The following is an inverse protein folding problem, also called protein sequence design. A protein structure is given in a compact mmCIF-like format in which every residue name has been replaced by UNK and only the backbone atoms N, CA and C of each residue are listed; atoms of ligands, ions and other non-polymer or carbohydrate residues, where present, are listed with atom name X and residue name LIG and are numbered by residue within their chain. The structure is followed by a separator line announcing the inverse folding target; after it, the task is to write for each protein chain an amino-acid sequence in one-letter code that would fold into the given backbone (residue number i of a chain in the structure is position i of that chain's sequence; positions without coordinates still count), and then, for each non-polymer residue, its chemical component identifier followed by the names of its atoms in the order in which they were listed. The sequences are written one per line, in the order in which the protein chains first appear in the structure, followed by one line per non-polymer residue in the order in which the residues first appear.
data_IF_993979432293
#
_entry.id   IF_993979432293
#
_cell.length_a   1.000
_cell.length_b   1.000
_cell.length_c   1.000
_cell.angle_alpha   90.00
_cell.angle_beta   90.00
_cell.angle_gamma   90.00
#
_symmetry.space_group_name_H-M   'P 1'
#
loop_
_entity.id
_entity.type
_entity.pdbx_description
1 polymer ?
#
# COMPACT_ATOMS: atom_id res chain seq x y z
N UNK A 1 -9.42 -1.38 -17.38
CA UNK A 1 -8.83 -1.53 -16.36
C UNK A 1 -8.43 -0.63 -15.70
N UNK A 2 -7.48 0.38 -16.42
CA UNK A 2 -7.43 0.93 -16.07
C UNK A 2 -8.69 2.96 -15.68
N UNK A 3 -9.72 2.95 -16.01
CA UNK A 3 -10.57 3.66 -16.05
C UNK A 3 -11.10 3.61 -14.65
N UNK A 4 -11.38 2.09 -14.16
CA UNK A 4 -12.34 2.26 -12.79
C UNK A 4 -11.10 1.67 -11.79
N UNK A 5 -9.69 2.29 -11.95
CA UNK A 5 -8.44 1.97 -10.91
C UNK A 5 -8.32 3.47 -11.01
N UNK A 6 -8.62 4.65 -11.91
CA UNK A 6 -8.71 5.47 -11.27
C UNK A 6 -9.67 6.44 -10.80
N UNK A 7 -10.52 5.71 -10.70
CA UNK A 7 -11.31 5.78 -9.39
C UNK A 7 -10.98 5.49 -7.96
N UNK A 8 -10.36 4.31 -7.93
CA UNK A 8 -10.07 3.80 -6.76
C UNK A 8 -8.47 4.64 -6.26
N UNK A 9 -7.98 5.22 -7.20
CA UNK A 9 -6.65 5.79 -6.43
C UNK A 9 -6.50 7.05 -6.43
N UNK A 10 -6.55 7.30 -5.38
CA UNK A 10 -6.38 8.87 -4.62
C UNK A 10 -4.93 9.10 -5.44
N UNK A 11 -4.76 11.17 -5.34
CA UNK A 11 -4.42 11.88 -5.89
C UNK A 11 -3.12 11.69 -5.26
N UNK A 12 -3.30 11.51 -3.83
CA UNK A 12 -1.81 11.49 -2.62
C UNK A 12 -1.63 10.16 -2.75
N UNK A 13 -1.81 9.05 -3.23
CA UNK A 13 -1.45 8.04 -3.53
C UNK A 13 -0.08 7.20 -4.75
N UNK A 14 0.79 7.85 -4.07
CA UNK A 14 2.28 8.04 -5.13
C UNK A 14 2.93 6.54 -5.56
N UNK A 15 3.08 5.63 -4.67
CA UNK A 15 3.64 4.51 -4.91
C UNK A 15 2.78 3.45 -6.10
N UNK A 16 3.39 2.88 -7.36
CA UNK A 16 3.13 1.56 -7.89
C UNK A 16 2.10 2.32 -8.81
N UNK A 17 2.25 3.79 -9.44
CA UNK A 17 0.99 3.95 -10.57
C UNK A 17 2.50 4.60 -11.20
N UNK A 18 2.38 3.65 -12.81
CA UNK A 18 3.07 4.73 -13.79
C UNK A 18 3.33 6.12 -14.29
N UNK A 19 4.51 6.73 -14.15
CA UNK A 19 4.70 8.41 -14.40
C UNK A 19 4.60 9.21 -12.62
N UNK A 20 4.29 8.47 -11.48
CA UNK A 20 4.58 8.87 -10.53
C UNK A 20 5.59 8.26 -9.72
N UNK A 21 6.89 9.36 -9.50
CA UNK A 21 8.45 8.89 -8.82
C UNK A 21 8.09 9.24 -7.27
N UNK A 22 8.56 7.64 -7.32
CA UNK A 22 8.95 7.44 -4.92
C UNK A 22 9.43 8.88 -4.54
N UNK A 23 10.62 9.52 -5.72
CA UNK A 23 10.94 10.64 -5.14
C UNK A 23 10.23 12.19 -4.73
N UNK A 24 8.81 11.64 -5.14
CA UNK A 24 8.00 13.23 -4.90
C UNK A 24 7.17 13.42 -3.71
N UNK A 25 7.14 11.80 -2.95
CA UNK A 25 6.15 11.29 -1.88
C UNK A 25 7.42 11.75 -0.94
N UNK A 26 8.80 11.55 -1.14
CA UNK A 26 9.70 12.42 -0.15
C UNK A 26 10.22 13.00 -0.05
N UNK A 27 9.89 13.82 -1.12
CA UNK A 27 9.83 15.74 -0.89
C UNK A 27 8.57 16.25 -0.03
N UNK A 28 7.39 15.81 -0.49
CA UNK A 28 5.97 15.97 -0.10
C UNK A 28 6.20 15.51 1.78
N UNK A 29 6.68 14.57 1.79
CA UNK A 29 6.69 14.09 3.29
C UNK A 29 8.42 14.92 4.15
N UNK A 30 8.86 15.29 3.69
CA UNK A 30 9.82 16.38 3.95
C UNK A 30 9.00 17.46 4.74
N UNK A 31 8.06 18.40 3.81
CA UNK A 31 7.30 19.34 4.06
C UNK A 31 6.50 19.19 4.79
N UNK A 32 6.45 18.16 4.94
CA UNK A 32 5.20 17.93 5.92
C UNK A 32 5.79 17.70 7.09
N UNK A 33 6.82 16.58 7.72
CA UNK A 33 7.54 16.94 8.98
C UNK A 33 8.19 18.29 9.05
N UNK A 34 8.69 19.70 7.91
CA UNK A 34 9.33 20.73 8.35
C UNK A 34 7.91 21.32 8.78
N UNK A 35 7.06 21.59 8.14
CA UNK A 35 5.78 22.00 8.63
C UNK A 35 5.33 21.62 10.03
N UNK A 36 5.29 20.80 10.74
CA UNK A 36 5.08 19.96 11.75
C UNK A 36 6.18 20.76 12.37
N UNK A 37 7.42 20.96 12.48
CA UNK A 37 8.26 21.31 13.24
C UNK A 37 9.04 22.82 13.49
N UNK A 38 8.40 23.50 12.23
CA UNK A 38 8.15 25.03 12.57
C UNK A 38 6.42 24.97 13.20
N UNK A 39 5.61 24.70 13.07
CA UNK A 39 4.47 24.71 14.07
C UNK A 39 4.53 24.12 15.47
N UNK A 40 5.59 23.84 16.38
CA UNK A 40 5.96 23.81 17.62
C UNK A 40 5.35 24.17 18.62
N UNK A 41 5.03 25.64 18.44
CA UNK A 41 4.24 26.81 19.59
C UNK A 41 3.28 27.06 18.79
N UNK A 42 1.75 26.82 19.24
CA UNK A 42 0.60 26.98 19.52
C UNK A 42 -0.59 26.42 20.08
N UNK A 43 -1.49 26.66 19.53
CA UNK A 43 -2.83 26.33 20.41
C UNK A 43 -3.48 24.89 20.14
N UNK A 44 -3.03 24.72 18.93
CA UNK A 44 -3.20 23.15 18.07
C UNK A 44 -2.11 22.49 18.07
N UNK A 45 -1.95 21.57 18.42
CA UNK A 45 -0.79 20.42 18.69
C UNK A 45 -1.05 19.66 16.99
N UNK A 46 -0.10 19.55 16.10
CA UNK A 46 0.25 18.67 15.61
C UNK A 46 0.68 17.39 15.14
N UNK A 47 0.63 16.23 14.80
CA UNK A 47 1.28 15.03 15.27
C UNK A 47 1.42 14.08 13.88
N UNK A 48 2.40 13.73 13.69
CA UNK A 48 2.76 12.78 12.70
C UNK A 48 2.38 11.34 13.41
N UNK A 49 1.92 10.70 12.15
CA UNK A 49 1.38 9.15 12.38
C UNK A 49 1.97 8.19 11.47
N UNK A 50 3.33 7.26 11.70
CA UNK A 50 3.79 6.27 10.42
C UNK A 50 2.98 5.20 10.72
N UNK A 51 2.52 5.12 10.10
CA UNK A 51 1.91 3.37 9.86
C UNK A 51 3.44 2.39 8.59
N UNK A 52 3.24 1.80 9.57
CA UNK A 52 4.43 0.84 8.99
C UNK A 52 3.38 -0.47 8.04
N UNK A 53 3.49 -0.87 6.84
CA UNK A 53 2.60 -1.39 5.86
C UNK A 53 3.64 -3.31 5.98
N UNK A 54 4.45 -2.87 6.35
CA UNK A 54 5.45 -4.52 6.31
C UNK A 54 4.51 -5.52 7.26
N UNK A 55 4.04 -4.94 8.61
CA UNK A 55 3.50 -6.24 8.86
C UNK A 55 1.81 -6.27 8.19
N UNK A 56 1.31 -5.37 8.03
CA UNK A 56 0.01 -5.23 7.38
C UNK A 56 -0.33 -6.85 6.16
N UNK A 57 0.71 -6.57 5.27
CA UNK A 57 0.92 -7.82 4.27
C UNK A 57 0.94 -8.65 4.84
N UNK A 58 1.59 -9.18 6.08
CA UNK A 58 1.49 -10.98 6.74
C UNK A 58 -0.03 -10.91 7.44
N UNK A 59 -0.66 -9.63 7.83
CA UNK A 59 -1.75 -10.00 8.68
C UNK A 59 -3.16 -9.07 7.57
N UNK A 60 -3.30 -9.64 5.68
CA UNK A 60 -4.11 -9.55 5.19
C UNK A 60 -4.98 -10.89 5.28
N UNK A 61 -5.87 -10.64 5.63
CA UNK A 61 -7.16 -11.74 5.81
C UNK A 61 -7.92 -11.16 4.16
N UNK A 62 -7.40 -12.77 3.22
CA UNK A 62 -8.09 -12.65 1.97
C UNK A 62 -9.74 -12.69 1.89
N UNK A 63 -10.65 -13.07 2.75
CA UNK A 63 -11.69 -12.70 2.91
C UNK A 63 -11.98 -10.86 3.09
N UNK A 64 -11.46 -10.68 3.70
CA UNK A 64 -11.79 -9.04 4.14
C UNK A 64 -11.15 -8.62 2.51
N UNK A 65 -10.04 -8.90 1.72
CA UNK A 65 -9.52 -8.05 0.37
C UNK A 65 -11.44 -8.60 -0.61
N UNK A 66 -11.46 -9.88 -0.44
CA UNK A 66 -12.43 -10.46 -1.64
C UNK A 66 -13.95 -9.45 -0.81
N UNK A 67 -14.08 -8.85 0.51
CA UNK A 67 -15.31 -8.17 0.72
C UNK A 67 -15.14 -6.61 0.55
N UNK A 68 -13.99 -5.97 0.22
CA UNK A 68 -13.57 -4.97 -0.29
C UNK A 68 -13.38 -4.77 -1.62
N UNK A 69 -13.41 -5.85 -2.80
CA UNK A 69 -13.31 -5.50 -4.01
C UNK A 69 -14.60 -6.03 -4.13
N UNK A 70 -15.80 -6.57 -4.08
CA UNK A 70 -17.21 -6.68 -4.22
C UNK A 70 -17.59 -5.37 -3.50
N UNK A 71 -17.56 -5.05 -2.35
CA UNK A 71 -17.75 -3.31 -1.83
C UNK A 71 -17.48 -2.58 -3.08
N UNK A 72 -16.25 -2.48 -3.68
CA UNK A 72 -15.91 -1.76 -4.92
C UNK A 72 -16.50 -1.95 -6.09
N UNK A 73 -17.33 -2.70 -6.15
CA UNK A 73 -17.86 -3.32 -7.71
C UNK A 73 -17.61 -3.69 -8.56
N UNK A 74 -16.73 -4.48 -7.99
CA UNK A 74 -15.70 -5.61 -9.11
C UNK A 74 -16.64 -6.39 -9.47
N UNK A 75 -16.68 -6.93 -10.65
CA UNK A 75 -17.30 -8.03 -10.85
C UNK A 75 -16.88 -9.46 -10.24
N UNK A 76 -17.92 -10.64 -9.79
CA UNK A 76 -17.39 -12.02 -9.08
C UNK A 76 -16.05 -13.03 -9.56
N UNK A 77 -16.43 -12.74 -11.56
CA UNK A 77 -15.64 -13.96 -11.48
C UNK A 77 -13.41 -12.68 -11.70
N UNK A 78 -13.66 -11.44 -11.69
CA UNK A 78 -12.35 -11.10 -11.43
C UNK A 78 -12.40 -11.19 -10.10
N UNK A 79 -12.98 -10.68 -8.98
CA UNK A 79 -12.65 -11.25 -8.00
C UNK A 79 -12.31 -12.83 -7.40
N UNK A 80 -12.51 -13.97 -8.25
CA UNK A 80 -11.87 -15.04 -7.66
C UNK A 80 -10.77 -15.48 -8.50
N UNK A 81 -10.52 -14.25 -9.88
CA UNK A 81 -9.64 -14.44 -10.32
C UNK A 81 -8.18 -13.91 -9.34
N UNK A 82 -8.21 -13.13 -8.77
CA UNK A 82 -7.44 -12.16 -8.08
C UNK A 82 -7.37 -13.32 -6.93
N UNK A 83 -8.35 -13.67 -6.03
CA UNK A 83 -8.25 -14.54 -4.97
C UNK A 83 -7.73 -16.05 -5.44
N UNK A 84 -7.04 -16.41 -6.35
CA UNK A 84 -7.23 -17.79 -7.18
C UNK A 84 -5.47 -17.12 -7.55
N UNK A 85 -5.13 -16.23 -7.75
CA UNK A 85 -3.63 -15.44 -8.07
C UNK A 85 -2.53 -15.21 -7.04
N UNK A 86 -3.15 -14.39 -5.65
CA UNK A 86 -2.33 -14.06 -4.62
C UNK A 86 -2.14 -15.18 -4.18
N UNK A 87 -2.63 -16.27 -3.48
CA UNK A 87 -1.99 -17.62 -3.00
C UNK A 87 -0.62 -18.30 -4.07
N UNK A 88 -0.27 -18.57 -4.85
CA UNK A 88 0.60 -18.11 -5.85
C UNK A 88 1.58 -17.66 -5.57
N UNK A 89 1.25 -16.02 -5.69
CA UNK A 89 2.16 -14.98 -5.49
C UNK A 89 2.75 -14.69 -4.27
N UNK A 90 1.69 -14.99 -3.07
CA UNK A 90 2.34 -15.48 -1.58
C UNK A 90 3.39 -16.24 -1.46
N UNK A 91 3.11 -17.90 -1.93
CA UNK A 91 3.64 -18.73 -2.03
C UNK A 91 5.35 -18.24 -2.79
N UNK A 92 5.63 -17.96 -3.98
CA UNK A 92 6.61 -16.84 -4.70
C UNK A 92 7.63 -16.31 -4.02
N UNK A 93 6.77 -15.52 -3.45
CA UNK A 93 7.21 -14.50 -2.82
C UNK A 93 7.90 -14.94 -1.23
N UNK A 94 7.23 -15.72 -0.40
CA UNK A 94 7.68 -16.48 0.41
C UNK A 94 8.82 -17.43 0.14
N UNK A 95 9.10 -18.34 -1.38
CA UNK A 95 9.86 -18.64 -1.54
C UNK A 95 11.06 -17.74 -1.58
N UNK A 96 11.03 -16.66 -2.59
CA UNK A 96 12.06 -15.79 -3.05
C UNK A 96 12.46 -15.43 -1.77
N UNK A 97 11.92 -14.67 -0.85
CA UNK A 97 12.33 -14.41 0.50
C UNK A 97 12.80 -15.21 1.36
N UNK A 98 12.58 -16.31 1.00
CA UNK A 98 13.19 -17.12 2.10
C UNK A 98 14.60 -18.08 1.29
N UNK A 99 14.84 -17.90 -0.12
CA UNK A 99 15.74 -18.25 -0.92
C UNK A 99 17.02 -17.10 -0.63
N UNK A 100 16.08 -15.96 -0.68
CA UNK A 100 17.54 -14.71 -0.43
C UNK A 100 17.68 -15.00 1.17
N UNK A 101 16.66 -15.05 2.09
CA UNK A 101 17.73 -15.06 3.35
C UNK A 101 18.14 -16.51 3.75
N UNK A 102 18.16 -17.63 2.43
CA UNK A 102 18.86 -18.68 3.16
C UNK A 102 20.18 -18.32 2.40
N UNK A 103 21.03 -17.76 1.49
CA UNK A 103 22.35 -17.43 1.26
C UNK A 103 23.13 -16.88 2.50
N UNK A 104 22.58 -16.19 3.48
CA UNK A 104 23.38 -16.07 4.59
C UNK A 104 23.83 -17.05 5.73
N UNK A 105 23.69 -18.54 5.26
CA UNK A 105 24.80 -19.08 6.39
C UNK A 105 25.57 -19.91 5.58
#
# INVERSE_FOLDING_TARGET
MSDILGECINEAQWAFIPGRLISDNVLIAYEVLHSLNMKRSGKKGNFALKLDMSKAYDRVEWNFLAGMMKALGFHVDWIVLIMRCCPILFVLMVWAVNDFLLQED
#
